data_IF_518976980960
#
_entry.id   IF_518976980960
#
_cell.length_a   1.000
_cell.length_b   1.000
_cell.length_c   1.000
_cell.angle_alpha   90.00
_cell.angle_beta   90.00
_cell.angle_gamma   90.00
#
_symmetry.space_group_name_H-M   'P 1'
#
loop_
_entity.id
_entity.type
_entity.pdbx_description
1 polymer ?
#
# COMPACT_ATOMS: atom_id res chain seq x y z
N UNK A 1 -22.70 -22.23 7.52
CA UNK A 1 -22.53 -20.59 7.43
C UNK A 1 -20.90 -20.34 7.95
N UNK A 2 -20.26 -19.58 7.16
CA UNK A 2 -20.61 -18.52 6.77
C UNK A 2 -19.66 -18.59 4.91
N UNK A 3 -20.03 -18.32 4.19
CA UNK A 3 -19.30 -17.74 2.91
C UNK A 3 -18.51 -16.69 2.90
N UNK A 4 -17.50 -17.29 2.78
CA UNK A 4 -16.06 -15.92 2.77
C UNK A 4 -17.03 -15.34 1.44
N UNK A 5 -16.98 -14.25 1.84
CA UNK A 5 -17.56 -13.25 0.84
C UNK A 5 -16.45 -13.37 -0.24
N UNK A 6 -16.50 -13.60 -1.58
CA UNK A 6 -15.37 -13.82 -2.28
C UNK A 6 -15.53 -12.19 -2.98
N UNK A 7 -14.12 -11.44 -2.64
CA UNK A 7 -13.87 -10.41 -3.37
C UNK A 7 -13.87 -10.73 -5.08
N UNK A 8 -15.79 -9.85 -5.39
CA UNK A 8 -15.59 -9.88 -6.78
C UNK A 8 -14.95 -8.81 -7.51
N UNK A 9 -13.97 -9.11 -9.08
CA UNK A 9 -13.18 -8.33 -9.34
C UNK A 9 -14.02 -6.88 -9.63
N UNK A 10 -14.76 -7.06 -9.92
CA UNK A 10 -15.38 -5.79 -10.32
C UNK A 10 -15.92 -4.93 -9.23
N UNK A 11 -15.78 -5.49 -7.48
CA UNK A 11 -15.91 -4.27 -6.57
C UNK A 11 -14.41 -3.92 -5.99
N UNK A 12 -13.40 -4.10 -6.64
CA UNK A 12 -12.01 -3.92 -6.25
C UNK A 12 -11.83 -2.81 -7.28
N UNK A 13 -10.88 -1.59 -6.83
CA UNK A 13 -10.48 -0.92 -7.98
C UNK A 13 -9.30 -0.43 -7.31
N UNK A 14 -8.45 -0.46 -8.40
CA UNK A 14 -7.13 -0.15 -8.03
C UNK A 14 -7.00 1.69 -8.71
N UNK A 15 -6.25 2.21 -7.83
CA UNK A 15 -6.38 3.55 -8.28
C UNK A 15 -4.64 4.32 -7.84
N UNK A 16 -4.26 5.58 -8.38
CA UNK A 16 -3.40 6.50 -7.55
C UNK A 16 -3.78 6.82 -6.20
N UNK A 17 -2.61 7.03 -4.93
CA UNK A 17 -3.75 7.62 -4.02
C UNK A 17 -3.29 8.83 -3.98
N UNK A 18 -4.17 9.72 -3.62
CA UNK A 18 -4.80 10.92 -3.30
C UNK A 18 -4.28 11.22 -1.60
N UNK A 19 -3.53 12.73 -1.55
CA UNK A 19 -3.10 13.39 -0.39
C UNK A 19 -4.49 12.91 0.65
N UNK A 20 -5.70 13.31 0.60
CA UNK A 20 -6.50 12.36 1.87
C UNK A 20 -6.68 11.08 2.35
N UNK A 21 -6.39 10.43 1.14
CA UNK A 21 -6.01 8.66 1.35
C UNK A 21 -4.92 8.28 2.77
N UNK A 22 -4.66 9.38 2.87
CA UNK A 22 -3.07 9.36 4.08
C UNK A 22 -3.46 8.91 5.24
N UNK A 23 -4.68 9.59 5.96
CA UNK A 23 -5.32 8.90 7.05
C UNK A 23 -5.61 7.21 7.12
N UNK A 24 -6.60 7.03 5.96
CA UNK A 24 -7.25 5.25 5.82
C UNK A 24 -5.42 4.69 5.73
N UNK A 25 -4.54 4.84 4.90
CA UNK A 25 -3.27 4.35 4.52
C UNK A 25 -2.28 4.29 6.11
N UNK A 26 -2.27 5.31 6.71
CA UNK A 26 -1.43 5.27 7.93
C UNK A 26 -2.24 4.32 9.30
N UNK A 27 -3.76 4.23 8.88
CA UNK A 27 -4.93 3.53 9.80
C UNK A 27 -4.30 2.21 9.60
N UNK A 28 -3.93 1.69 8.52
CA UNK A 28 -4.00 0.67 8.03
C UNK A 28 -2.19 -0.31 8.24
N UNK A 29 -1.85 0.79 8.12
CA UNK A 29 -0.30 0.44 8.47
C UNK A 29 0.36 0.37 9.85
N UNK A 30 -0.30 0.85 10.86
CA UNK A 30 -0.41 1.20 12.14
C UNK A 30 -0.35 -0.35 12.48
N UNK A 31 -1.44 -1.28 11.91
CA UNK A 31 -1.53 -2.92 12.33
C UNK A 31 -0.62 -3.57 12.36
N UNK A 32 0.32 -3.58 10.98
CA UNK A 32 1.45 -3.97 10.36
C UNK A 32 2.34 -3.81 11.53
N UNK A 33 2.70 -2.65 11.86
CA UNK A 33 3.79 -1.53 12.57
C UNK A 33 3.29 -2.96 13.84
N UNK A 34 2.49 -2.55 15.01
CA UNK A 34 2.39 -3.05 16.06
C UNK A 34 2.34 -4.57 16.41
N UNK A 35 1.30 -5.49 15.27
CA UNK A 35 1.41 -6.64 15.15
C UNK A 35 2.01 -7.43 14.15
N UNK A 36 2.63 -7.32 12.91
CA UNK A 36 3.12 -7.37 11.98
C UNK A 36 4.67 -8.16 11.91
N UNK A 37 5.23 -8.47 10.58
CA UNK A 37 6.31 -8.63 10.38
C UNK A 37 6.84 -8.22 9.20
N UNK A 38 5.61 -7.38 8.83
CA UNK A 38 5.75 -6.65 6.81
C UNK A 38 6.73 -5.42 7.11
N UNK A 39 6.84 -4.66 8.28
CA UNK A 39 7.76 -3.84 8.48
C UNK A 39 8.89 -3.81 9.49
N UNK A 40 9.72 -3.63 9.55
CA UNK A 40 10.82 -3.03 10.47
C UNK A 40 10.77 -1.83 11.83
N UNK A 41 10.05 -0.71 11.10
CA UNK A 41 9.27 0.26 11.95
C UNK A 41 9.04 -0.24 13.11
N UNK A 42 9.26 0.16 14.39
CA UNK A 42 8.40 -0.14 15.47
C UNK A 42 7.68 0.93 16.27
N UNK A 43 7.67 1.88 15.26
CA UNK A 43 6.50 3.52 16.28
C UNK A 43 5.31 3.40 15.00
N UNK A 44 4.59 3.40 14.87
CA UNK A 44 3.66 3.84 13.74
C UNK A 44 3.69 5.27 13.48
N UNK A 45 3.73 5.48 12.31
CA UNK A 45 3.58 7.01 11.76
C UNK A 45 2.63 7.40 11.88
N UNK A 46 2.47 8.90 12.03
CA UNK A 46 1.42 9.97 12.02
C UNK A 46 0.93 10.12 10.89
N UNK A 47 -0.20 10.56 10.66
CA UNK A 47 -1.16 10.92 9.33
C UNK A 47 -0.02 12.02 8.83
N UNK A 48 0.52 12.93 9.20
CA UNK A 48 1.52 13.67 8.48
C UNK A 48 2.59 13.45 8.23
N UNK A 49 3.29 12.49 8.69
CA UNK A 49 4.22 11.49 7.88
C UNK A 49 4.05 10.73 6.54
N UNK A 50 2.63 10.28 6.68
CA UNK A 50 2.58 9.15 5.99
C UNK A 50 1.84 10.18 4.61
N UNK A 51 1.68 11.26 4.62
CA UNK A 51 0.95 12.28 3.66
C UNK A 51 2.14 12.46 2.92
N UNK A 52 3.46 12.93 3.66
CA UNK A 52 5.01 13.66 3.59
C UNK A 52 5.36 12.17 2.56
N UNK A 53 5.41 10.73 2.66
CA UNK A 53 5.62 9.52 2.59
C UNK A 53 4.98 9.54 1.03
N UNK A 54 3.69 9.59 1.05
CA UNK A 54 3.13 10.01 -0.40
C UNK A 54 3.95 11.06 -1.40
N UNK A 55 3.86 11.98 -0.77
CA UNK A 55 4.23 13.13 -1.69
C UNK A 55 5.46 12.76 -2.22
N UNK A 56 6.57 12.16 -1.38
CA UNK A 56 7.95 12.49 -1.63
C UNK A 56 8.18 10.92 -2.78
N UNK A 57 7.49 10.20 -2.62
CA UNK A 57 7.04 9.06 -3.69
C UNK A 57 6.73 9.66 -4.78
N UNK A 58 5.76 10.57 -4.94
CA UNK A 58 4.88 11.04 -6.28
C UNK A 58 6.18 12.05 -7.16
N UNK A 59 6.29 12.75 -5.84
CA UNK A 59 7.14 13.95 -6.46
C UNK A 59 8.69 13.10 -7.50
N UNK A 60 9.58 11.85 -7.22
CA UNK A 60 9.94 10.96 -7.30
C UNK A 60 9.88 10.33 -8.73
N UNK A 61 8.28 10.88 -9.20
CA UNK A 61 8.33 9.83 -10.08
C UNK A 61 7.51 8.41 -10.76
N UNK A 62 7.46 8.53 -8.89
CA UNK A 62 7.00 6.52 -8.48
C UNK A 62 5.87 6.24 -8.12
N UNK A 63 5.08 4.99 -8.28
CA UNK A 63 3.54 5.05 -7.73
C UNK A 63 3.56 5.09 -6.47
N UNK A 64 2.21 5.57 -5.87
CA UNK A 64 1.44 5.28 -4.94
C UNK A 64 0.15 4.37 -5.18
N UNK A 65 0.04 3.47 -5.03
CA UNK A 65 -1.48 3.03 -5.47
C UNK A 65 -2.02 2.26 -4.27
N UNK A 66 -3.88 2.94 -4.07
CA UNK A 66 -4.35 1.96 -3.54
C UNK A 66 -5.68 0.89 -3.61
N UNK A 67 -6.03 0.14 -3.30
CA UNK A 67 -6.77 -0.83 -3.75
C UNK A 67 -7.93 -0.31 -2.80
N UNK A 68 -9.06 -0.29 -3.14
CA UNK A 68 -10.61 -0.14 -2.26
C UNK A 68 -11.43 -1.04 -3.06
N UNK A 69 -12.04 -1.36 -2.14
CA UNK A 69 -13.35 -2.74 -1.91
C UNK A 69 -14.46 -2.00 -1.43
N UNK A 70 -15.45 -1.93 -2.76
CA UNK A 70 -16.51 -1.08 -2.34
C UNK A 70 -16.54 0.26 -1.89
N UNK A 71 -15.67 1.28 -1.90
CA UNK A 71 -15.31 2.41 -1.85
C UNK A 71 -14.14 2.80 -0.67
N UNK A 72 -14.24 1.47 -0.20
CA UNK A 72 -12.89 1.51 1.29
C UNK A 72 -11.78 1.11 0.84
N UNK A 73 -10.32 1.70 1.18
CA UNK A 73 -9.34 1.42 0.93
C UNK A 73 -9.16 0.55 2.11
N UNK A 74 -8.55 -1.09 0.85
CA UNK A 74 -8.29 -2.37 1.88
C UNK A 74 -6.86 -2.73 1.58
N UNK A 75 -6.32 -2.30 0.87
CA UNK A 75 -4.70 -2.48 0.76
C UNK A 75 -3.84 -1.00 -0.13
N UNK A 76 -2.31 -0.79 -0.07
CA UNK A 76 -1.78 0.22 -0.62
C UNK A 76 -0.55 -0.69 -1.09
N UNK A 77 0.23 -0.01 -2.46
CA UNK A 77 1.59 -0.80 -2.30
C UNK A 77 1.79 0.84 -3.03
N UNK A 78 3.82 0.78 -3.10
CA UNK A 78 4.12 2.10 -3.17
C UNK A 78 5.21 1.47 -3.82
N UNK A 79 6.57 2.33 -4.78
CA UNK A 79 7.82 1.80 -5.06
C UNK A 79 8.85 3.12 -4.88
N UNK A 80 9.84 2.34 -4.01
CA UNK A 80 11.43 3.59 -3.88
C UNK A 80 11.76 2.93 -4.69
N UNK A 81 13.42 3.92 -4.89
CA UNK A 81 14.34 3.64 -5.48
C UNK A 81 14.91 2.94 -4.17
N UNK A 82 15.69 1.49 -4.75
CA UNK A 82 16.68 1.01 -3.45
C UNK A 82 17.59 1.21 -3.01
N UNK A 83 18.67 1.98 -3.55
CA UNK A 83 19.66 2.24 -2.86
C UNK A 83 20.12 3.62 -3.62
N UNK A 84 20.96 4.37 -3.23
CA UNK A 84 21.18 5.86 -4.00
C UNK A 84 22.52 5.52 -4.75
N UNK A 85 23.03 4.92 -5.11
CA UNK A 85 24.38 4.59 -5.50
C UNK A 85 23.96 4.39 -7.01
N UNK A 86 24.40 4.98 -8.06
CA UNK A 86 23.97 5.23 -9.31
C UNK A 86 24.03 3.68 -10.09
N UNK A 87 24.94 3.15 -9.76
CA UNK A 87 24.45 1.69 -10.56
C UNK A 87 23.21 0.69 -10.01
N UNK A 88 22.45 1.51 -9.14
CA UNK A 88 21.00 0.73 -8.27
C UNK A 88 20.12 1.64 -9.11
N UNK A 89 20.13 2.76 -10.18
CA UNK A 89 19.54 3.69 -11.39
C UNK A 89 17.73 2.86 -11.50
N UNK A 90 18.11 1.17 -12.06
CA UNK A 90 17.06 0.69 -12.86
C UNK A 90 16.60 -0.24 -11.79
N UNK A 91 17.06 -0.37 -10.33
CA UNK A 91 16.38 -0.99 -9.43
C UNK A 91 15.74 -0.74 -8.45
N UNK A 92 14.39 -1.06 -8.21
CA UNK A 92 13.19 -0.12 -7.49
C UNK A 92 13.07 -1.06 -6.12
N UNK A 93 12.45 -0.92 -5.58
CA UNK A 93 11.75 -1.77 -4.29
C UNK A 93 10.48 -1.14 -4.28
N UNK A 94 9.78 -2.51 -3.56
CA UNK A 94 8.02 -2.24 -4.03
C UNK A 94 7.58 -2.59 -2.37
N UNK A 95 6.58 -1.72 -2.36
CA UNK A 95 5.97 -2.50 -0.45
C UNK A 95 4.69 -2.53 -0.98
N UNK A 96 4.20 -3.52 -0.27
CA UNK A 96 3.02 -3.87 -0.59
C UNK A 96 2.14 -4.12 1.16
N UNK A 97 0.72 -3.71 1.36
CA UNK A 97 0.24 -4.20 2.63
C UNK A 97 -1.14 -4.03 2.46
N UNK A 98 -2.07 -5.37 3.19
CA UNK A 98 -3.17 -5.52 2.93
C UNK A 98 -3.89 -5.13 3.94
N UNK A 99 -4.84 -4.75 4.27
CA UNK A 99 -5.87 -4.80 5.54
C UNK A 99 -5.48 -5.91 6.05
N UNK A 100 -5.59 -5.96 7.37
CA UNK A 100 -5.78 -7.30 8.86
C UNK A 100 -7.22 -7.93 7.73
N UNK A 101 -6.67 -9.09 8.17
CA UNK A 101 -7.66 -10.17 7.94
C UNK A 101 -8.07 -10.36 6.13
N UNK A 102 -7.49 -9.99 5.56
CA UNK A 102 -7.76 -9.09 4.47
C UNK A 102 -7.03 -10.20 3.09
N UNK A 103 -5.77 -10.55 3.72
CA UNK A 103 -4.91 -11.80 3.28
C UNK A 103 -5.19 -12.71 2.32
N UNK A 104 -4.57 -13.22 1.27
CA UNK A 104 -4.94 -14.31 0.20
C UNK A 104 -6.53 -14.37 -0.66
N UNK A 105 -6.39 -12.86 -0.30
CA UNK A 105 -7.91 -12.94 -1.48
C UNK A 105 -7.45 -12.27 -3.07
N UNK A 106 -6.29 -12.25 -3.74
CA UNK A 106 -6.11 -11.29 -4.35
C UNK A 106 -5.65 -9.64 -4.64
N UNK A 107 -5.84 -8.96 -3.44
CA UNK A 107 -5.54 -7.77 -3.32
C UNK A 107 -4.39 -7.04 -3.68
N UNK A 108 -3.16 -8.08 -2.95
CA UNK A 108 -1.57 -7.49 -3.42
C UNK A 108 -0.78 -8.19 -4.32
N UNK A 109 -1.88 -9.36 -5.00
CA UNK A 109 -1.48 -9.61 -6.63
C UNK A 109 -2.39 -8.74 -7.50
N UNK A 110 -3.11 -7.95 -7.02
CA UNK A 110 -3.75 -6.27 -7.53
C UNK A 110 -3.05 -5.55 -8.34
N UNK A 111 -2.59 -5.15 -6.92
CA UNK A 111 -1.71 -4.14 -6.46
C UNK A 111 -0.25 -3.98 -7.20
N UNK A 112 0.36 -5.02 -7.17
CA UNK A 112 1.19 -5.38 -7.78
C UNK A 112 1.75 -5.34 -9.44
N UNK A 113 0.04 -6.35 -9.67
CA UNK A 113 -0.21 -5.85 -11.05
C UNK A 113 -0.14 -4.42 -11.95
N UNK A 114 -0.73 -3.87 -11.14
CA UNK A 114 -0.62 -2.48 -11.70
C UNK A 114 -0.02 -1.14 -10.97
N UNK A 115 0.95 -1.85 -10.59
CA UNK A 115 2.54 -1.15 -10.22
C UNK A 115 3.56 -0.88 -11.36
N UNK A 116 3.35 -2.24 -12.32
CA UNK A 116 4.33 -2.34 -13.63
C UNK A 116 4.24 -1.94 -14.86
#
# INVERSE_FOLDING_TARGET
MSAVDKLHDADLEIREALPDDAHAIAALYVWHVLNGRASFEEIPPTVDEMRKRIKTVRDSGLPWLVALWRGTIVGYCYATFYRPRPAYRYTLEESIYVEAGMGGRGIGSALLSAAN
#
